data_IF_869644996156
#
_entry.id   IF_869644996156
#
_cell.length_a   1.000
_cell.length_b   1.000
_cell.length_c   1.000
_cell.angle_alpha   90.00
_cell.angle_beta   90.00
_cell.angle_gamma   90.00
#
_symmetry.space_group_name_H-M   'P 1'
#
loop_
_entity.id
_entity.type
_entity.pdbx_description
1 polymer ?
#
# COMPACT_ATOMS: atom_id res chain seq x y z
N UNK A 1 29.51 6.86 -13.19
CA UNK A 1 27.87 6.70 -13.51
C UNK A 1 26.80 6.23 -12.52
N UNK A 2 26.61 5.21 -12.15
CA UNK A 2 25.75 5.01 -10.92
C UNK A 2 25.60 5.76 -9.91
N UNK A 3 26.59 6.54 -9.37
CA UNK A 3 25.97 7.68 -8.72
C UNK A 3 25.22 9.01 -8.90
N UNK A 4 25.79 9.47 -9.64
CA UNK A 4 24.85 10.53 -10.83
C UNK A 4 23.29 9.86 -10.83
N UNK A 5 23.32 9.09 -11.43
CA UNK A 5 21.82 7.91 -11.58
C UNK A 5 20.90 7.91 -10.13
N UNK A 6 21.90 7.74 -9.40
CA UNK A 6 21.16 7.21 -7.48
C UNK A 6 20.62 8.60 -7.49
N UNK A 7 21.65 10.02 -7.33
CA UNK A 7 21.21 11.05 -6.97
C UNK A 7 19.50 11.36 -7.85
N UNK A 8 19.76 11.53 -9.06
CA UNK A 8 18.76 12.04 -9.92
C UNK A 8 17.23 11.18 -9.71
N UNK A 9 17.27 10.30 -9.67
CA UNK A 9 16.22 9.48 -9.00
C UNK A 9 15.63 9.45 -7.81
N UNK A 10 16.42 9.59 -6.86
CA UNK A 10 16.35 10.23 -5.31
C UNK A 10 15.88 11.65 -5.61
N UNK A 11 15.96 12.56 -6.44
CA UNK A 11 15.42 13.87 -6.15
C UNK A 11 14.05 13.81 -7.19
N UNK A 12 13.94 13.09 -8.24
CA UNK A 12 12.73 12.93 -8.98
C UNK A 12 11.75 12.16 -8.17
N UNK A 13 12.29 11.18 -7.22
CA UNK A 13 10.85 10.28 -6.49
C UNK A 13 10.73 11.38 -5.25
N UNK A 14 11.75 12.26 -4.25
CA UNK A 14 11.32 13.07 -3.51
C UNK A 14 9.89 14.38 -4.16
N UNK A 15 10.34 14.73 -5.52
CA UNK A 15 9.61 15.39 -6.25
C UNK A 15 8.44 14.98 -5.86
N UNK A 16 8.07 13.63 -6.45
CA UNK A 16 6.51 13.17 -6.45
C UNK A 16 5.88 12.88 -5.18
N UNK A 17 6.84 12.35 -4.13
CA UNK A 17 6.03 12.41 -2.91
C UNK A 17 5.67 13.65 -2.49
N UNK A 18 6.52 15.21 -2.72
CA UNK A 18 6.48 16.19 -2.31
C UNK A 18 5.07 16.48 -2.79
N UNK A 19 4.81 16.46 -4.17
CA UNK A 19 3.66 16.95 -4.78
C UNK A 19 2.37 16.08 -4.41
N UNK A 20 2.70 15.03 -4.39
CA UNK A 20 1.57 13.99 -3.68
C UNK A 20 1.16 14.17 -2.26
N UNK A 21 2.18 14.89 -1.42
CA UNK A 21 2.05 15.37 0.13
C UNK A 21 1.27 16.57 0.20
N UNK A 22 1.26 17.64 -0.70
CA UNK A 22 1.05 19.02 -0.93
C UNK A 22 -0.71 18.46 -2.05
N UNK A 23 -0.60 17.85 -2.48
CA UNK A 23 -2.43 17.40 -2.87
C UNK A 23 -3.38 17.12 -2.31
N UNK A 24 -2.56 15.83 -1.30
CA UNK A 24 -3.28 15.37 0.00
C UNK A 24 -3.25 16.05 1.20
N UNK A 25 -2.50 16.94 1.45
CA UNK A 25 -2.96 18.10 2.20
C UNK A 25 -3.97 18.74 2.22
N UNK A 26 -4.38 19.12 1.46
CA UNK A 26 -5.72 19.38 0.96
C UNK A 26 -7.10 18.57 1.59
N UNK A 27 -6.84 17.07 1.31
CA UNK A 27 -7.91 16.59 1.11
C UNK A 27 -7.63 15.56 2.64
N UNK A 28 -6.65 16.00 3.55
CA UNK A 28 -6.29 15.29 5.02
C UNK A 28 -6.70 16.89 6.12
N UNK A 29 -6.82 17.78 5.44
CA UNK A 29 -7.55 19.35 5.97
C UNK A 29 -8.86 18.80 6.73
N UNK A 30 -9.75 17.47 5.72
CA UNK A 30 -10.80 17.90 5.71
C UNK A 30 -11.25 16.85 7.16
N UNK A 31 -10.71 15.78 7.84
CA UNK A 31 -11.16 14.56 8.11
C UNK A 31 -10.03 14.46 9.10
N UNK A 32 -8.35 14.20 8.76
CA UNK A 32 -7.74 14.04 9.58
C UNK A 32 -6.77 14.95 10.90
N UNK A 33 -6.84 14.35 12.24
CA UNK A 33 -6.06 15.18 12.76
C UNK A 33 -4.80 14.74 12.73
N UNK A 34 -4.35 16.01 12.69
CA UNK A 34 -3.16 16.18 13.14
C UNK A 34 -2.15 16.43 13.81
N UNK A 35 -1.15 15.84 14.28
CA UNK A 35 -0.39 16.21 16.18
C UNK A 35 0.57 16.37 15.44
N UNK A 36 1.43 17.27 16.10
CA UNK A 36 2.61 18.15 16.29
C UNK A 36 3.63 16.94 16.82
N UNK A 37 3.40 16.11 17.48
CA UNK A 37 3.81 14.66 18.07
C UNK A 37 4.04 13.73 17.16
N UNK A 38 3.61 13.74 16.13
CA UNK A 38 3.68 12.37 14.95
C UNK A 38 3.82 12.55 13.31
N UNK A 39 4.67 13.43 13.56
CA UNK A 39 5.06 14.13 11.66
C UNK A 39 5.16 13.21 10.58
N UNK A 40 5.07 11.71 11.07
CA UNK A 40 5.84 11.26 10.02
C UNK A 40 4.28 10.69 9.51
N UNK A 41 3.32 10.28 11.06
CA UNK A 41 1.64 9.81 10.46
C UNK A 41 0.81 11.47 9.79
N UNK A 42 1.38 12.79 9.95
CA UNK A 42 0.37 13.18 9.19
C UNK A 42 0.88 13.27 7.82
N UNK A 43 2.72 13.15 7.49
CA UNK A 43 2.87 13.17 6.59
C UNK A 43 3.00 12.33 5.07
N UNK A 44 2.88 11.00 5.90
CA UNK A 44 2.49 9.62 5.04
C UNK A 44 1.36 9.79 5.05
N UNK A 45 0.28 10.31 6.12
CA UNK A 45 -1.60 10.53 5.77
C UNK A 45 -1.58 11.45 4.56
N UNK A 46 -1.22 12.67 4.26
CA UNK A 46 -1.06 13.78 3.54
C UNK A 46 -0.85 12.89 1.92
N UNK A 47 0.48 12.17 2.11
CA UNK A 47 1.10 11.49 0.95
C UNK A 47 0.46 10.69 0.59
N UNK A 48 -0.36 9.36 1.11
CA UNK A 48 -1.50 8.27 0.75
C UNK A 48 -2.65 9.01 0.44
N UNK A 49 -3.41 10.13 0.98
CA UNK A 49 -4.64 10.97 0.22
C UNK A 49 -3.96 11.36 -1.07
N UNK A 50 -3.06 12.15 -0.97
CA UNK A 50 -2.49 12.29 -2.72
C UNK A 50 -2.67 11.38 -3.37
N UNK A 51 -2.09 10.24 -3.36
CA UNK A 51 -1.68 9.12 -3.98
C UNK A 51 -2.95 8.56 -4.79
N UNK A 52 -3.96 8.75 -3.55
CA UNK A 52 -5.48 8.06 -3.88
C UNK A 52 -6.26 8.86 -4.92
N UNK A 53 -6.23 10.50 -4.70
CA UNK A 53 -6.52 11.23 -5.29
C UNK A 53 -6.49 11.21 -6.75
N UNK A 54 -4.94 11.09 -6.74
CA UNK A 54 -4.27 11.48 -8.11
C UNK A 54 -4.54 9.89 -8.73
N UNK A 55 -3.97 8.95 -8.42
CA UNK A 55 -4.90 7.52 -8.92
C UNK A 55 -6.58 7.74 -9.63
N UNK A 56 -7.02 7.92 -8.40
CA UNK A 56 -8.71 8.13 -8.80
C UNK A 56 -9.29 9.18 -10.17
N UNK A 57 -8.45 10.03 -9.82
CA UNK A 57 -9.06 11.47 -11.33
C UNK A 57 -8.21 10.92 -12.48
N UNK A 58 -7.24 10.60 -12.07
CA UNK A 58 -6.52 9.96 -13.43
C UNK A 58 -7.03 8.57 -14.06
N UNK A 59 -7.59 7.68 -13.60
CA UNK A 59 -8.28 6.46 -13.72
C UNK A 59 -9.77 6.49 -14.07
N UNK A 60 -10.24 7.29 -13.63
CA UNK A 60 -11.44 7.82 -13.88
C UNK A 60 -11.83 8.70 -15.67
N UNK A 61 -10.61 9.65 -15.77
CA UNK A 61 -10.35 10.21 -16.81
C UNK A 61 -10.13 9.43 -17.75
N UNK A 62 -8.85 8.47 -18.07
CA UNK A 62 -8.93 7.29 -18.60
C UNK A 62 -9.48 6.43 -19.29
N UNK A 63 -10.02 5.99 -18.27
CA UNK A 63 -11.16 4.89 -18.46
C UNK A 63 -13.04 5.20 -19.03
N UNK A 64 -12.94 6.56 -19.42
CA UNK A 64 -14.08 6.89 -18.95
C UNK A 64 -15.46 6.96 -17.80
N UNK A 65 -14.77 6.95 -16.87
CA UNK A 65 -15.17 6.64 -15.05
C UNK A 65 -15.86 5.09 -15.31
N UNK A 66 -15.24 3.96 -16.08
CA UNK A 66 -15.08 2.73 -15.59
C UNK A 66 -13.86 2.32 -15.10
N UNK A 67 -14.06 2.30 -13.57
CA UNK A 67 -12.48 1.96 -12.73
C UNK A 67 -13.11 1.22 -11.31
N UNK A 68 -12.11 0.20 -10.83
CA UNK A 68 -12.40 -0.22 -9.85
C UNK A 68 -12.12 0.80 -8.50
N UNK A 69 -11.12 2.02 -8.63
CA UNK A 69 -10.67 3.03 -7.59
C UNK A 69 -11.78 4.02 -7.10
N UNK A 70 -13.02 3.63 -7.74
CA UNK A 70 -14.15 4.50 -7.25
C UNK A 70 -14.68 3.88 -6.20
N UNK A 71 -14.22 2.52 -5.78
CA UNK A 71 -14.27 2.06 -4.16
C UNK A 71 -13.50 2.94 -3.29
N UNK A 72 -12.20 3.96 -3.57
CA UNK A 72 -11.58 4.76 -2.49
C UNK A 72 -12.53 5.92 -2.45
N UNK A 73 -13.19 6.47 -2.87
CA UNK A 73 -14.37 7.37 -2.83
C UNK A 73 -15.57 7.11 -1.65
N UNK A 74 -15.91 5.67 -1.91
CA UNK A 74 -16.92 5.29 -1.25
C UNK A 74 -15.89 4.85 0.49
N UNK A 75 -14.77 4.72 0.61
CA UNK A 75 -14.18 5.03 1.56
C UNK A 75 -13.60 6.29 2.47
N UNK A 76 -13.51 7.10 1.44
CA UNK A 76 -13.24 8.20 1.79
C UNK A 76 -14.48 8.95 2.18
N UNK A 77 -15.74 8.28 1.57
CA UNK A 77 -17.37 9.27 2.27
C UNK A 77 -17.54 8.70 3.85
N UNK A 78 -17.44 7.25 3.89
CA UNK A 78 -17.14 6.56 5.37
C UNK A 78 -16.09 7.37 6.54
N UNK A 79 -14.74 7.50 6.12
CA UNK A 79 -13.90 8.20 6.71
C UNK A 79 -14.50 9.37 6.92
N UNK A 80 -15.18 9.91 6.07
CA UNK A 80 -15.66 11.61 6.55
C UNK A 80 -16.92 11.47 7.58
N UNK A 81 -17.26 10.29 7.45
CA UNK A 81 -18.80 9.99 8.33
C UNK A 81 -18.39 9.98 9.15
N UNK A 82 -17.35 9.38 9.65
CA UNK A 82 -17.29 8.67 11.11
C UNK A 82 -16.23 9.49 11.84
N UNK A 83 -15.61 10.53 10.89
CA UNK A 83 -14.44 11.91 11.61
C UNK A 83 -15.45 13.33 11.66
N UNK A 84 -16.38 13.46 11.06
CA UNK A 84 -17.69 14.19 10.97
C UNK A 84 -17.63 15.26 12.48
N UNK A 85 -17.53 14.70 13.54
CA UNK A 85 -17.87 15.51 15.08
C UNK A 85 -16.46 15.96 15.08
N UNK A 86 -15.73 16.49 14.45
CA UNK A 86 -14.64 17.15 14.87
C UNK A 86 -15.15 18.65 14.19
N UNK A 87 -16.12 19.29 14.81
CA UNK A 87 -16.39 20.69 14.48
C UNK A 87 -15.16 21.57 14.50
N UNK A 88 -13.97 21.57 15.29
CA UNK A 88 -13.43 22.45 15.34
C UNK A 88 -12.14 23.09 14.28
N UNK A 89 -11.99 21.54 13.14
CA UNK A 89 -11.29 21.85 12.47
C UNK A 89 -11.06 22.83 11.48
N UNK A 90 -11.71 23.51 11.16
CA UNK A 90 -12.23 24.92 10.08
C UNK A 90 -11.53 25.93 10.43
N UNK A 91 -10.71 26.41 11.88
CA UNK A 91 -10.02 27.18 12.50
C UNK A 91 -8.42 26.95 11.74
N UNK A 92 -8.15 25.89 12.14
CA UNK A 92 -6.70 25.15 11.89
C UNK A 92 -6.33 25.39 10.82
N UNK A 93 -7.31 25.34 9.55
CA UNK A 93 -6.81 24.94 8.01
C UNK A 93 -5.83 25.95 7.60
N UNK A 94 -6.16 27.14 7.79
CA UNK A 94 -5.35 28.31 7.50
C UNK A 94 -3.59 28.63 7.81
N UNK A 95 -3.24 27.76 9.39
CA UNK A 95 -2.27 27.84 10.06
C UNK A 95 -1.73 26.72 9.48
N UNK A 96 -2.20 25.52 9.44
CA UNK A 96 -1.33 24.81 8.91
C UNK A 96 -0.67 25.05 7.31
N UNK A 97 -1.14 25.70 6.68
CA UNK A 97 0.00 25.76 5.22
C UNK A 97 1.13 26.49 5.35
N UNK A 98 1.12 27.54 6.57
CA UNK A 98 2.11 28.21 6.81
C UNK A 98 3.44 27.44 7.25
N UNK A 99 3.58 26.43 7.69
CA UNK A 99 4.79 25.84 8.18
C UNK A 99 5.02 24.41 7.44
N UNK A 100 6.06 24.29 6.95
CA UNK A 100 6.44 22.84 6.25
C UNK A 100 7.60 22.51 7.02
N UNK A 101 7.43 20.98 7.54
CA UNK A 101 8.57 20.52 8.48
C UNK A 101 9.41 20.28 7.83
N UNK A 102 10.61 21.33 8.17
CA UNK A 102 11.68 20.89 7.02
C UNK A 102 12.55 19.80 7.49
N UNK A 103 12.53 19.27 8.49
CA UNK A 103 12.93 17.96 9.09
C UNK A 103 12.57 17.01 8.66
N UNK A 104 10.76 16.83 8.31
CA UNK A 104 10.25 15.51 7.86
C UNK A 104 10.87 15.43 6.07
N UNK A 105 10.79 16.44 5.60
CA UNK A 105 11.30 16.80 3.89
C UNK A 105 12.30 16.17 3.71
N UNK A 106 13.49 16.89 4.60
CA UNK A 106 15.22 16.37 4.41
C UNK A 106 14.81 14.19 4.93
N UNK A 107 14.02 13.80 5.87
CA UNK A 107 14.35 12.67 5.92
C UNK A 107 13.43 11.74 4.99
N UNK A 108 12.46 12.24 4.03
CA UNK A 108 12.08 11.89 2.94
C UNK A 108 12.84 11.79 1.91
N UNK A 109 13.79 12.65 1.65
CA UNK A 109 14.67 13.10 0.66
C UNK A 109 15.90 11.66 1.11
N UNK A 110 16.51 11.83 2.36
CA UNK A 110 17.95 10.67 2.20
C UNK A 110 17.09 9.28 2.44
N UNK A 111 15.58 9.08 2.82
CA UNK A 111 14.64 7.75 2.64
C UNK A 111 14.89 7.61 1.02
N UNK A 112 14.85 8.20 0.14
CA UNK A 112 14.67 8.44 -1.24
C UNK A 112 16.23 8.16 -1.99
N UNK A 113 17.19 9.12 -1.16
CA UNK A 113 18.51 8.58 -1.66
C UNK A 113 18.92 7.45 -1.43
N UNK A 114 18.60 6.70 0.08
CA UNK A 114 19.11 4.98 0.30
C UNK A 114 18.61 4.57 -0.48
N UNK A 115 16.91 4.40 -0.74
CA UNK A 115 15.93 3.45 -1.20
C UNK A 115 16.61 2.90 -3.17
N UNK A 116 16.87 4.23 -3.35
CA UNK A 116 17.53 4.49 -5.24
C UNK A 116 18.89 3.76 -5.26
N UNK A 117 19.72 4.51 -4.19
CA UNK A 117 20.72 3.41 -3.64
C UNK A 117 20.87 1.74 -3.78
N UNK A 118 19.81 1.65 -2.95
CA UNK A 118 19.50 0.25 -2.86
C UNK A 118 18.72 -0.63 -3.94
N UNK A 119 18.18 0.20 -4.61
CA UNK A 119 17.31 -0.62 -6.23
C UNK A 119 18.51 -0.38 -7.48
N UNK A 120 19.57 0.40 -6.78
CA UNK A 120 20.90 0.43 -8.43
C UNK A 120 21.74 -0.75 -7.67
N UNK A 121 22.15 -1.08 -6.43
CA UNK A 121 23.34 -1.73 -6.10
C UNK A 121 22.76 -3.41 -6.38
N UNK A 122 21.23 -3.12 -5.80
CA UNK A 122 20.20 -5.08 -5.51
C UNK A 122 19.67 -5.17 -6.43
N UNK A 123 20.30 -5.55 -7.41
CA UNK A 123 19.42 -6.01 -8.93
C UNK A 123 18.26 -7.30 -8.22
N UNK A 124 16.82 -6.93 -8.95
CA UNK A 124 15.98 -8.18 -8.57
C UNK A 124 16.45 -9.40 -9.39
N UNK A 125 15.78 -10.67 -9.09
CA UNK A 125 15.88 -11.53 -9.20
C UNK A 125 15.26 -11.71 -10.76
N UNK A 126 15.48 -12.75 -12.16
CA UNK A 126 15.41 -12.95 -13.23
C UNK A 126 13.08 -12.77 -12.89
N UNK A 127 12.79 -13.92 -12.22
CA UNK A 127 11.70 -14.31 -12.20
C UNK A 127 10.86 -12.75 -11.98
N UNK A 128 11.44 -12.37 -11.15
CA UNK A 128 10.57 -10.68 -10.47
C UNK A 128 10.90 -9.74 -11.47
N UNK A 129 12.64 -9.86 -11.89
CA UNK A 129 12.50 -8.37 -13.11
C UNK A 129 11.27 -9.15 -14.60
N UNK A 130 10.69 -9.90 -14.68
CA UNK A 130 9.81 -11.13 -15.63
C UNK A 130 8.71 -9.91 -15.43
N UNK A 131 8.09 -10.12 -13.59
CA UNK A 131 7.06 -9.40 -13.58
C UNK A 131 6.63 -7.40 -13.37
N UNK A 132 8.47 -7.18 -13.23
CA UNK A 132 8.30 -5.61 -13.37
C UNK A 132 7.95 -5.30 -14.61
N UNK A 133 8.69 -5.79 -15.90
CA UNK A 133 8.48 -5.74 -17.12
C UNK A 133 7.03 -6.21 -17.68
N UNK A 134 6.19 -6.89 -17.51
CA UNK A 134 4.73 -7.25 -17.44
C UNK A 134 4.05 -5.97 -16.51
N UNK A 135 4.31 -6.14 -15.74
CA UNK A 135 3.84 -4.46 -15.00
C UNK A 135 3.63 -3.41 -15.33
N UNK A 136 5.08 -3.12 -15.77
CA UNK A 136 5.02 -1.90 -16.84
C UNK A 136 4.34 -1.75 -18.64
N UNK A 137 4.38 -2.91 -18.86
CA UNK A 137 3.33 -3.20 -19.95
C UNK A 137 2.06 -3.20 -19.99
N UNK A 138 1.48 -3.28 -18.76
CA UNK A 138 -0.05 -3.25 -18.11
C UNK A 138 0.07 -1.56 -17.74
N UNK A 139 0.96 -1.07 -17.04
CA UNK A 139 0.70 0.55 -17.01
C UNK A 139 0.62 1.45 -18.49
N UNK A 140 1.64 0.82 -19.17
CA UNK A 140 1.83 1.92 -20.50
C UNK A 140 0.35 1.60 -21.34
N UNK A 141 -0.43 0.22 -21.36
CA UNK A 141 -1.53 0.12 -21.93
C UNK A 141 -3.02 0.75 -21.06
N UNK A 142 -3.03 0.78 -19.71
CA UNK A 142 -3.96 1.71 -19.15
C UNK A 142 -3.92 3.16 -19.12
N UNK A 143 -2.55 3.73 -19.59
CA UNK A 143 -2.67 4.94 -20.33
C UNK A 143 -3.45 5.07 -21.85
N UNK A 144 -3.41 4.55 -22.88
CA UNK A 144 -3.46 4.33 -23.74
C UNK A 144 -4.97 3.89 -24.29
N UNK A 145 -5.31 2.67 -23.79
CA UNK A 145 -7.05 2.17 -24.23
C UNK A 145 -7.75 2.65 -23.05
N UNK A 146 -6.62 2.33 -21.59
CA UNK A 146 -8.19 2.92 -20.42
C UNK A 146 -9.42 1.99 -19.95
N UNK A 147 -8.39 0.74 -20.37
CA UNK A 147 -9.04 -0.57 -20.03
C UNK A 147 -8.10 -1.29 -18.65
N UNK A 148 -8.88 -1.23 -17.06
CA UNK A 148 -8.19 -2.44 -16.06
C UNK A 148 -7.84 -3.70 -16.47
N UNK A 149 -7.60 -4.06 -17.61
CA UNK A 149 -6.80 -5.67 -17.58
C UNK A 149 -5.17 -6.10 -17.23
N UNK A 150 -4.88 -7.05 -18.22
CA UNK A 150 -3.76 -8.05 -18.32
C UNK A 150 -3.29 -8.28 -19.45
N UNK A 151 -4.27 -7.67 -20.53
CA UNK A 151 -3.95 -7.68 -21.98
C UNK A 151 -3.46 -7.01 -22.80
N UNK A 152 -2.82 -6.06 -22.07
CA UNK A 152 -1.65 -5.04 -22.84
C UNK A 152 -2.14 -5.08 -24.15
N UNK A 153 -1.11 -5.52 -25.21
CA UNK A 153 -1.68 -5.03 -26.86
C UNK A 153 -2.53 -5.81 -27.39
N UNK A 154 -3.35 -6.77 -26.65
CA UNK A 154 -4.29 -7.89 -27.19
C UNK A 154 -5.88 -6.43 -27.03
N UNK A 155 -5.42 -5.47 -26.17
CA UNK A 155 -6.79 -4.56 -26.42
C UNK A 155 -7.22 -3.73 -27.76
N UNK A 156 -5.71 -4.02 -28.41
CA UNK A 156 -5.71 -3.12 -29.63
C UNK A 156 -5.89 -3.92 -30.69
N UNK A 157 -6.26 -5.30 -30.75
CA UNK A 157 -5.91 -6.46 -31.94
C UNK A 157 -7.45 -6.90 -31.81
N UNK A 158 -7.82 -7.02 -30.66
CA UNK A 158 -9.36 -7.80 -30.46
C UNK A 158 -10.28 -7.00 -29.64
N UNK A 159 -11.30 -7.18 -29.74
CA UNK A 159 -12.51 -5.84 -28.80
C UNK A 159 -13.04 -7.24 -28.02
N UNK A 160 -12.47 -8.61 -28.02
CA UNK A 160 -12.75 -9.81 -26.22
C UNK A 160 -11.93 -9.39 -25.72
N UNK A 161 -11.13 -8.69 -26.24
CA UNK A 161 -9.94 -8.33 -24.47
C UNK A 161 -10.49 -7.39 -23.66
N UNK A 162 -11.63 -6.46 -24.35
CA UNK A 162 -12.05 -5.20 -23.88
C UNK A 162 -12.99 -5.09 -22.50
N UNK A 163 -12.51 -4.49 -21.85
CA UNK A 163 -13.46 -4.68 -20.23
C UNK A 163 -12.06 -4.61 -19.61
N UNK A 164 -12.92 -5.19 -17.80
CA UNK A 164 -12.25 -5.09 -16.79
C UNK A 164 -11.94 -6.62 -16.34
N UNK A 165 -10.29 -6.75 -15.75
CA UNK A 165 -9.81 -8.11 -15.28
C UNK A 165 -9.75 -7.95 -14.03
N UNK A 166 -9.89 -8.61 -12.75
CA UNK A 166 -9.37 -8.28 -11.43
C UNK A 166 -7.91 -8.51 -11.36
N UNK A 167 -7.26 -7.40 -11.10
CA UNK A 167 -5.47 -7.34 -10.63
C UNK A 167 -5.67 -5.90 -9.76
N UNK A 168 -4.25 -5.57 -9.38
CA UNK A 168 -3.74 -4.61 -8.79
C UNK A 168 -3.55 -3.11 -9.31
N UNK A 169 -4.39 -2.69 -9.67
CA UNK A 169 -4.60 -1.88 -10.86
C UNK A 169 -3.94 -0.40 -9.85
N UNK A 170 -3.85 -0.35 -8.84
CA UNK A 170 -3.07 1.12 -8.06
C UNK A 170 -1.80 1.86 -8.23
N UNK A 171 -1.17 0.35 -7.98
CA UNK A 171 0.20 0.58 -8.45
C UNK A 171 0.60 1.09 -10.31
N UNK A 172 -0.08 0.42 -10.89
CA UNK A 172 -0.01 0.31 -12.33
C UNK A 172 -0.44 1.55 -13.35
N UNK A 173 -1.59 2.29 -12.29
CA UNK A 173 -2.08 3.68 -12.78
C UNK A 173 -1.11 4.88 -12.11
N UNK A 174 -0.33 4.21 -10.64
CA UNK A 174 0.77 5.31 -10.43
C UNK A 174 1.80 5.38 -11.04
N UNK A 175 1.97 4.09 -12.08
CA UNK A 175 3.24 4.02 -12.59
C UNK A 175 2.66 4.81 -14.21
N UNK A 176 1.77 4.59 -14.50
CA UNK A 176 0.59 4.81 -15.82
C UNK A 176 0.85 6.74 -15.83
N UNK A 177 0.97 7.33 -14.09
CA UNK A 177 0.81 8.91 -14.43
C UNK A 177 2.15 9.33 -14.32
N UNK A 178 3.03 8.19 -13.86
CA UNK A 178 4.77 8.80 -13.77
C UNK A 178 5.31 8.50 -15.31
N UNK A 179 4.68 7.32 -16.04
CA UNK A 179 4.92 7.48 -17.53
C UNK A 179 4.57 8.70 -18.75
N UNK A 180 3.45 9.46 -18.32
CA UNK A 180 3.22 10.56 -18.70
C UNK A 180 4.04 11.84 -18.28
N UNK A 181 4.46 11.82 -17.15
CA UNK A 181 4.96 13.22 -16.90
C UNK A 181 6.40 12.86 -17.67
N UNK A 182 7.46 11.23 -17.32
CA UNK A 182 8.57 11.16 -17.09
C UNK A 182 9.28 10.98 -18.72
N UNK A 183 8.34 9.79 -19.51
CA UNK A 183 8.52 9.31 -20.75
C UNK A 183 8.70 10.19 -21.67
N UNK A 184 9.06 10.83 -21.53
CA UNK A 184 10.09 11.96 -22.44
C UNK A 184 11.56 12.01 -22.29
N UNK A 185 11.94 11.53 -21.25
CA UNK A 185 13.34 11.54 -20.38
C UNK A 185 13.89 10.27 -20.30
N UNK A 186 13.43 8.95 -19.63
CA UNK A 186 12.85 7.91 -19.61
C UNK A 186 12.06 6.87 -20.24
N UNK A 187 12.88 5.52 -20.17
CA UNK A 187 12.25 4.55 -20.58
C UNK A 187 10.98 4.21 -19.30
N UNK A 188 10.01 3.90 -19.68
CA UNK A 188 8.81 3.44 -18.71
C UNK A 188 9.24 2.61 -17.90
N UNK A 189 10.34 1.32 -18.03
CA UNK A 189 10.65 0.34 -17.37
C UNK A 189 11.79 1.37 -16.30
N UNK A 190 12.43 2.18 -16.75
CA UNK A 190 13.51 3.02 -15.72
C UNK A 190 12.43 3.58 -14.63
N UNK A 191 10.97 4.20 -15.01
CA UNK A 191 10.62 4.86 -14.51
C UNK A 191 9.76 3.92 -13.06
N UNK A 192 9.39 2.95 -13.89
CA UNK A 192 8.37 1.95 -13.25
C UNK A 192 9.45 1.63 -11.90
N UNK A 193 10.33 0.83 -12.37
CA UNK A 193 11.58 0.58 -11.22
C UNK A 193 12.21 1.39 -10.49
N UNK A 194 12.65 2.73 -10.65
CA UNK A 194 13.73 3.39 -9.78
C UNK A 194 13.01 4.61 -9.36
N UNK A 195 11.88 4.92 -10.27
CA UNK A 195 10.93 6.35 -9.53
C UNK A 195 9.22 5.46 -8.72
N UNK A 196 9.04 4.82 -9.27
CA UNK A 196 7.71 4.33 -8.75
C UNK A 196 7.68 3.61 -7.46
N UNK A 197 8.56 2.68 -8.05
CA UNK A 197 8.67 1.63 -6.62
C UNK A 197 10.09 1.89 -5.35
N UNK A 198 10.51 3.13 -5.95
CA UNK A 198 11.42 4.03 -4.60
C UNK A 198 10.33 4.68 -3.82
N UNK A 199 9.35 5.39 -4.35
CA UNK A 199 8.55 6.03 -3.68
C UNK A 199 7.63 5.30 -3.24
N UNK A 200 7.04 4.17 -3.72
CA UNK A 200 6.23 3.46 -2.87
C UNK A 200 6.72 2.37 -1.74
N UNK A 201 8.33 2.46 -1.87
CA UNK A 201 9.06 1.84 -0.82
C UNK A 201 9.29 2.92 0.32
N UNK A 202 9.37 3.98 -0.10
CA UNK A 202 9.69 5.26 0.57
C UNK A 202 8.36 5.28 1.57
N UNK A 203 7.08 4.94 1.05
CA UNK A 203 5.88 5.35 1.61
C UNK A 203 5.56 4.39 3.02
N UNK A 204 6.46 2.85 2.25
CA UNK A 204 6.49 1.57 3.40
C UNK A 204 7.14 2.20 4.63
N UNK A 205 8.33 2.34 4.06
CA UNK A 205 9.82 2.74 5.53
C UNK A 205 8.98 4.01 6.29
N UNK A 206 8.42 5.36 5.83
CA UNK A 206 8.00 5.61 6.34
C UNK A 206 6.42 5.64 7.04
N UNK A 207 5.60 4.15 6.55
CA UNK A 207 5.08 4.06 7.60
C UNK A 207 5.27 3.17 9.00
N UNK A 208 6.40 2.51 9.06
CA UNK A 208 6.94 1.89 10.12
C UNK A 208 7.49 2.69 10.80
N UNK A 209 8.61 3.87 10.46
CA UNK A 209 8.77 5.12 11.36
C UNK A 209 7.43 5.81 11.94
N UNK A 210 6.00 5.97 11.39
CA UNK A 210 5.31 6.04 11.46
C UNK A 210 4.70 5.23 12.73
N UNK A 211 4.82 4.01 12.72
CA UNK A 211 4.55 2.75 14.04
C UNK A 211 5.69 3.01 15.27
N UNK A 212 6.92 3.60 15.00
CA UNK A 212 7.74 3.54 16.32
C UNK A 212 7.58 4.79 16.83
N UNK A 213 6.54 6.50 15.84
CA UNK A 213 6.36 6.96 16.69
C UNK A 213 5.31 6.90 17.96
N UNK A 214 4.50 5.91 18.07
CA UNK A 214 3.57 5.51 19.24
C UNK A 214 4.28 5.31 19.80
N UNK A 215 5.47 4.58 20.13
CA UNK A 215 6.50 4.40 21.22
C UNK A 215 7.74 5.30 21.68
N UNK A 216 8.06 6.27 20.63
CA UNK A 216 9.40 7.06 21.04
C UNK A 216 9.07 8.61 20.13
N UNK A 217 8.88 9.89 20.80
CA UNK A 217 8.53 11.04 20.67
C UNK A 217 9.69 11.65 19.50
N UNK A 218 11.06 10.99 19.44
CA UNK A 218 11.85 11.65 19.01
C UNK A 218 12.47 10.55 18.20
N UNK A 219 12.34 10.57 16.89
CA UNK A 219 12.75 9.40 15.63
C UNK A 219 13.92 10.07 15.59
N UNK A 220 15.18 9.52 15.83
CA UNK A 220 16.97 9.79 15.44
C UNK A 220 17.37 9.25 13.95
N UNK A 221 18.38 9.79 13.97
CA UNK A 221 18.81 8.87 12.40
C UNK A 221 18.85 8.03 12.83
N UNK A 222 19.77 7.17 13.62
CA UNK A 222 20.02 5.86 13.53
C UNK A 222 18.31 4.94 13.71
N UNK A 223 17.10 5.47 14.16
CA UNK A 223 15.87 4.44 14.01
C UNK A 223 15.43 4.88 12.18
N UNK A 224 16.06 5.31 11.67
CA UNK A 224 15.91 5.67 10.48
C UNK A 224 16.81 4.49 9.57
N UNK A 225 17.80 4.72 9.93
CA UNK A 225 19.11 4.18 9.40
C UNK A 225 18.43 1.90 9.64
N UNK A 226 18.16 1.90 11.12
CA UNK A 226 17.97 0.63 11.50
C UNK A 226 16.40 0.13 10.78
N UNK A 227 15.87 1.08 10.64
CA UNK A 227 14.42 0.08 9.73
C UNK A 227 14.48 0.52 8.25
N UNK A 228 15.47 1.25 7.89
CA UNK A 228 15.66 0.89 6.42
C UNK A 228 16.33 -0.44 6.10
N UNK A 229 17.24 -0.63 7.12
CA UNK A 229 18.36 -1.86 6.92
C UNK A 229 17.42 -3.00 7.60
N UNK A 230 16.32 -3.11 8.17
CA UNK A 230 15.71 -4.21 8.39
C UNK A 230 14.69 -4.25 8.10
N UNK A 231 14.23 -3.55 7.04
CA UNK A 231 13.33 -3.59 6.12
C UNK A 231 13.87 -4.32 4.82
N UNK A 232 15.21 -3.97 4.78
CA UNK A 232 15.94 -4.34 3.39
C UNK A 232 15.99 -6.04 3.54
N UNK A 233 16.60 -6.50 4.54
CA UNK A 233 16.91 -7.50 5.08
C UNK A 233 15.64 -8.49 5.25
N UNK A 234 15.89 -10.00 4.26
CA UNK A 234 14.68 -10.99 3.77
C UNK A 234 14.76 -11.82 5.04
N UNK A 235 13.97 -11.82 5.99
CA UNK A 235 13.90 -12.48 7.12
C UNK A 235 13.63 -14.07 6.86
N UNK A 236 12.54 -14.20 5.66
CA UNK A 236 11.89 -15.20 5.49
C UNK A 236 12.56 -16.10 4.54
N UNK A 237 14.03 -15.49 4.17
CA UNK A 237 15.06 -16.64 3.65
C UNK A 237 15.26 -18.05 4.32
N UNK A 238 15.51 -17.23 5.76
CA UNK A 238 15.83 -18.56 6.72
C UNK A 238 14.85 -19.15 7.00
N UNK A 239 13.39 -19.40 6.94
CA UNK A 239 12.48 -19.93 6.44
C UNK A 239 12.23 -20.89 4.93
N UNK A 240 13.12 -20.46 4.26
CA UNK A 240 13.21 -21.46 2.92
C UNK A 240 13.87 -22.55 2.95
N UNK A 241 14.63 -22.73 4.12
CA UNK A 241 16.04 -23.81 3.47
C UNK A 241 15.12 -25.25 3.58
N UNK A 242 13.92 -25.28 4.05
CA UNK A 242 13.26 -26.24 4.31
C UNK A 242 11.92 -27.06 2.54
N UNK A 243 11.78 -25.68 1.83
CA UNK A 243 10.48 -25.85 1.36
C UNK A 243 11.66 -26.25 -0.59
N UNK A 244 11.40 -27.76 -1.44
CA UNK A 244 11.82 -27.88 -2.60
C UNK A 244 11.13 -27.28 -4.01
N UNK A 245 10.93 -25.67 -3.78
CA UNK A 245 9.62 -25.15 -4.61
C UNK A 245 10.01 -23.87 -5.27
N UNK A 246 8.73 -23.17 -5.45
CA UNK A 246 9.43 -22.05 -6.04
C UNK A 246 10.23 -20.94 -5.15
N UNK A 247 11.15 -20.47 -5.34
CA UNK A 247 11.58 -19.42 -4.13
C UNK A 247 10.38 -18.35 -4.37
N UNK A 248 9.42 -18.18 -2.94
CA UNK A 248 8.70 -17.33 -2.36
C UNK A 248 9.70 -16.13 -2.01
N UNK A 249 10.00 -15.10 -2.91
CA UNK A 249 10.16 -14.00 -2.51
C UNK A 249 8.83 -13.30 -1.46
N UNK A 250 9.40 -13.42 -0.48
CA UNK A 250 7.99 -12.50 0.11
C UNK A 250 8.42 -11.30 0.90
N UNK A 251 9.94 -10.79 0.99
CA UNK A 251 10.13 -9.36 1.17
C UNK A 251 9.27 -8.36 -0.39
N UNK A 252 8.98 -7.01 0.88
CA UNK A 252 8.70 -5.79 0.18
C UNK A 252 9.41 -5.21 -0.96
N UNK A 253 10.67 -5.81 -1.18
CA UNK A 253 12.22 -5.26 -1.70
C UNK A 253 12.11 -6.02 -3.26
N UNK A 254 11.67 -6.95 -3.50
CA UNK A 254 11.73 -8.01 -4.62
C UNK A 254 10.57 -8.12 -4.82
N UNK A 255 9.27 -8.14 -4.34
CA UNK A 255 7.75 -8.25 -4.80
C UNK A 255 7.69 -6.94 -4.55
N UNK A 256 7.15 -6.26 -5.65
CA UNK A 256 6.33 -4.85 -6.08
C UNK A 256 5.21 -5.02 -5.19
N UNK A 257 4.37 -5.86 -6.09
CA UNK A 257 3.29 -5.57 -4.80
C UNK A 257 2.89 -5.51 -3.53
N UNK A 258 3.65 -6.08 -3.03
CA UNK A 258 4.08 -6.30 -1.25
C UNK A 258 4.04 -5.02 -0.93
N UNK A 259 4.85 -3.64 -1.59
CA UNK A 259 4.92 -2.77 -1.22
C UNK A 259 3.71 -1.67 -0.65
N UNK A 260 2.67 -2.03 -1.91
CA UNK A 260 1.21 -1.55 -1.46
C UNK A 260 1.00 -1.99 -0.47
N UNK A 261 0.86 -3.47 -0.17
CA UNK A 261 0.48 -4.27 1.01
C UNK A 261 0.71 -3.53 2.10
N UNK A 262 2.22 -3.27 2.25
CA UNK A 262 2.91 -2.55 3.95
C UNK A 262 2.13 -1.32 3.59
N UNK A 263 1.96 -0.35 2.86
CA UNK A 263 1.58 1.00 2.57
C UNK A 263 0.23 1.20 3.64
N UNK A 264 -0.55 0.19 3.18
CA UNK A 264 -2.03 0.28 4.18
C UNK A 264 -2.21 -0.47 5.36
N UNK A 265 -1.45 -1.23 5.07
CA UNK A 265 -1.38 -2.00 6.44
C UNK A 265 -0.38 -1.60 7.82
N UNK A 266 0.38 -0.52 7.33
CA UNK A 266 1.01 0.87 8.24
C UNK A 266 -0.18 1.30 9.09
N UNK A 267 -0.82 1.49 7.77
CA UNK A 267 -2.19 2.42 8.80
C UNK A 267 -3.02 1.72 9.60
N UNK A 268 -3.42 0.29 9.07
CA UNK A 268 -3.87 -0.62 9.89
C UNK A 268 -3.68 -0.65 11.25
N UNK A 269 -2.04 -1.40 11.54
CA UNK A 269 -1.53 -1.40 12.78
C UNK A 269 -1.43 -0.14 13.68
N UNK A 270 -0.76 0.86 13.23
CA UNK A 270 -0.75 2.35 14.02
C UNK A 270 -2.70 2.91 14.25
N UNK A 271 -3.47 2.63 13.59
CA UNK A 271 -4.95 2.88 14.53
C UNK A 271 -5.63 1.91 15.45
N UNK A 272 -5.01 0.32 14.92
CA UNK A 272 -4.90 -0.21 16.07
C UNK A 272 -4.19 -0.45 17.82
N UNK A 273 -2.93 0.23 17.18
CA UNK A 273 -2.42 0.93 19.02
C UNK A 273 -3.11 2.07 19.33
N UNK A 274 -3.11 3.24 18.54
CA UNK A 274 -3.99 3.85 19.09
C UNK A 274 -5.21 4.07 19.55
N UNK A 275 -6.22 2.36 19.47
CA UNK A 275 -7.45 2.47 19.48
C UNK A 275 -8.15 2.90 18.83
N UNK A 276 -7.81 3.36 17.92
CA UNK A 276 -8.97 3.94 17.13
C UNK A 276 -9.62 3.16 15.48
N UNK A 277 -9.84 2.29 16.12
CA UNK A 277 -10.68 0.71 15.91
C UNK A 277 -11.69 0.99 14.27
N UNK A 278 -12.18 2.41 14.35
CA UNK A 278 -12.91 2.53 12.65
C UNK A 278 -11.88 3.36 12.00
N UNK A 279 -10.91 4.20 11.97
CA UNK A 279 -9.84 4.09 11.18
C UNK A 279 -9.40 3.15 10.77
N UNK A 280 -8.90 1.99 11.72
CA UNK A 280 -7.73 0.67 11.44
C UNK A 280 -8.96 -0.08 9.89
N UNK A 281 -10.38 -0.44 10.36
CA UNK A 281 -10.70 -0.70 9.63
C UNK A 281 -10.65 -0.42 8.14
N UNK A 282 -11.17 1.09 8.13
CA UNK A 282 -11.40 1.70 7.17
C UNK A 282 -10.48 1.81 6.70
N UNK A 283 -9.32 2.32 6.77
CA UNK A 283 -7.85 2.16 6.18
C UNK A 283 -7.49 0.82 5.34
N UNK A 284 -7.74 -0.64 6.36
CA UNK A 284 -7.37 -1.79 5.97
C UNK A 284 -8.43 -1.90 4.78
N UNK A 285 -9.62 -1.56 4.68
CA UNK A 285 -10.25 -1.24 3.19
C UNK A 285 -9.87 -1.16 2.20
N UNK A 286 -9.03 -0.29 2.13
CA UNK A 286 -8.35 0.50 1.09
C UNK A 286 -7.58 -0.59 -0.32
N UNK A 287 -6.88 -1.74 0.79
CA UNK A 287 -6.62 -2.50 0.42
C UNK A 287 -7.16 -3.60 -1.03
N UNK A 288 -8.96 -4.21 -0.93
CA UNK A 288 -9.09 -4.49 -2.17
C UNK A 288 -9.85 -4.00 -3.18
N UNK A 289 -9.52 -2.48 -2.89
CA UNK A 289 -9.37 -1.28 -4.77
C UNK A 289 -8.15 -1.25 -4.47
N UNK A 290 -7.12 -1.38 -3.66
CA UNK A 290 -5.80 -1.24 -4.36
C UNK A 290 -5.14 -2.18 -5.06
N UNK A 291 -5.80 -3.54 -4.58
CA UNK A 291 -5.29 -5.08 -5.08
C UNK A 291 -6.05 -5.77 -4.30
N UNK A 292 -7.12 -6.45 -5.37
CA UNK A 292 -8.58 -7.06 -5.36
C UNK A 292 -7.89 -8.36 -5.23
N UNK A 293 -7.03 -8.89 -5.48
CA UNK A 293 -7.01 -9.88 -5.00
C UNK A 293 -6.74 -10.26 -3.12
N UNK A 294 -6.36 -9.02 -2.55
CA UNK A 294 -6.50 -9.21 -0.94
C UNK A 294 -8.29 -9.20 -1.06
N UNK A 295 -9.10 -9.01 -1.61
CA UNK A 295 -10.35 -8.63 -1.00
C UNK A 295 -11.19 -10.14 -0.30
N UNK A 296 -11.22 -11.05 -0.98
CA UNK A 296 -11.55 -12.79 -0.08
C UNK A 296 -11.15 -12.31 1.12
N UNK A 297 -10.13 -12.00 1.77
CA UNK A 297 -9.09 -11.99 3.09
C UNK A 297 -9.36 -11.13 3.44
N UNK A 298 -9.49 -9.90 3.40
CA UNK A 298 -9.72 -8.66 3.90
C UNK A 298 -11.15 -8.06 4.23
N UNK A 299 -12.09 -8.28 2.90
CA UNK A 299 -13.37 -7.80 3.52
C UNK A 299 -13.84 -8.98 4.91
N UNK A 300 -13.50 -9.96 4.80
CA UNK A 300 -14.23 -10.92 6.09
C UNK A 300 -13.88 -11.17 6.88
N UNK A 301 -11.97 -11.06 7.02
CA UNK A 301 -11.72 -10.38 8.07
C UNK A 301 -11.74 -9.14 8.80
N UNK A 302 -12.29 -8.15 8.11
CA UNK A 302 -12.39 -6.99 8.92
C UNK A 302 -13.89 -7.17 9.57
N UNK A 303 -14.86 -7.98 8.74
CA UNK A 303 -15.68 -8.44 8.91
C UNK A 303 -16.55 -8.70 10.73
N UNK A 304 -15.12 -9.86 10.64
CA UNK A 304 -14.94 -10.71 11.65
C UNK A 304 -14.19 -9.54 12.80
N UNK A 305 -13.24 -8.70 12.42
CA UNK A 305 -12.80 -7.85 13.79
C UNK A 305 -14.29 -6.96 14.12
N UNK A 306 -14.90 -6.46 13.09
CA UNK A 306 -15.77 -5.60 13.92
C UNK A 306 -16.75 -6.58 14.75
N UNK A 307 -17.26 -7.35 14.27
CA UNK A 307 -17.78 -8.18 15.52
C UNK A 307 -17.22 -8.58 16.32
N UNK A 308 -15.95 -8.98 16.64
CA UNK A 308 -15.35 -9.50 17.63
C UNK A 308 -14.93 -7.83 18.58
N UNK A 309 -14.64 -6.85 18.19
CA UNK A 309 -15.28 -5.67 18.68
C UNK A 309 -16.25 -4.77 19.51
N UNK A 310 -16.81 -5.49 18.48
CA UNK A 310 -18.47 -5.22 18.95
C UNK A 310 -19.11 -5.78 20.33
N UNK A 311 -18.56 -7.39 20.16
CA UNK A 311 -18.66 -8.27 21.39
C UNK A 311 -17.93 -8.24 22.29
N UNK A 312 -16.50 -7.36 21.78
CA UNK A 312 -15.67 -7.42 23.25
C UNK A 312 -16.04 -5.91 23.79
N UNK A 313 -16.68 -5.10 23.59
CA UNK A 313 -17.58 -3.61 24.02
C UNK A 313 -15.88 -2.68 23.30
N UNK A 314 -15.59 -2.81 22.49
CA UNK A 314 -14.46 -1.90 22.29
C UNK A 314 -14.98 -0.99 20.95
N UNK A 315 -16.20 -1.27 20.32
CA UNK A 315 -16.79 -0.10 20.07
C UNK A 315 -17.95 -0.01 20.09
N UNK A 316 -18.59 1.15 19.99
CA UNK A 316 -20.05 1.40 20.24
C UNK A 316 -21.21 0.29 18.94
N UNK A 317 -22.14 0.46 19.25
CA UNK A 317 -23.24 -0.21 18.44
C UNK A 317 -23.40 0.56 17.38
N UNK A 318 -23.42 1.85 17.21
CA UNK A 318 -23.42 2.81 15.99
C UNK A 318 -22.12 2.44 15.12
N UNK A 319 -21.41 2.59 15.72
CA UNK A 319 -19.77 2.18 15.09
C UNK A 319 -19.86 1.03 14.50
N UNK A 320 -20.25 -0.26 14.96
CA UNK A 320 -20.23 -1.23 14.55
C UNK A 320 -21.08 -1.38 13.31
N UNK A 321 -22.05 -0.87 12.98
CA UNK A 321 -23.51 -0.90 12.11
C UNK A 321 -22.81 0.16 10.83
N UNK A 322 -21.88 1.17 11.30
CA UNK A 322 -21.35 2.21 10.13
C UNK A 322 -19.96 1.12 9.59
N UNK A 323 -19.34 0.75 10.40
CA UNK A 323 -18.08 -0.48 9.63
C UNK A 323 -18.70 -1.73 9.31
N UNK A 324 -19.10 -2.40 9.54
CA UNK A 324 -20.19 -3.38 9.15
C UNK A 324 -20.73 -3.06 7.88
N UNK A 325 -21.41 -1.57 7.68
CA UNK A 325 -21.86 -1.29 6.38
C UNK A 325 -21.21 -1.07 5.42
N UNK A 326 -19.94 -0.14 5.90
CA UNK A 326 -18.36 0.36 4.60
C UNK A 326 -18.11 -1.13 3.96
N UNK A 327 -18.28 -2.41 4.69
CA UNK A 327 -17.63 -3.77 4.32
C UNK A 327 -18.72 -4.13 2.87
N UNK A 328 -19.92 -4.17 3.78
CA UNK A 328 -20.86 -4.47 3.06
C UNK A 328 -21.20 -3.63 1.10
N UNK A 329 -20.95 -2.42 1.60
CA UNK A 329 -21.35 -1.65 0.21
C UNK A 329 -20.21 -1.54 -0.29
N UNK A 330 -18.93 -1.34 0.16
CA UNK A 330 -17.43 -2.32 -0.58
C UNK A 330 -17.64 -3.49 -1.23
N UNK A 331 -18.13 -4.48 -0.53
CA UNK A 331 -18.07 -5.78 -1.32
C UNK A 331 -19.32 -5.59 -2.71
N UNK A 332 -20.58 -5.09 -2.54
CA UNK A 332 -21.83 -5.16 -3.12
C UNK A 332 -21.05 -4.21 -4.25
N UNK A 333 -20.35 -3.22 -4.33
CA UNK A 333 -19.41 -2.25 -5.32
C UNK A 333 -18.64 -3.15 -6.28
N UNK A 334 -17.74 -4.12 -5.57
CA UNK A 334 -16.89 -4.74 -5.98
C UNK A 334 -17.53 -5.78 -6.96
N UNK A 335 -18.35 -6.78 -6.58
CA UNK A 335 -19.43 -7.30 -7.13
C UNK A 335 -19.65 -7.23 -8.28
N UNK A 336 -20.69 -5.45 -8.31
CA UNK A 336 -21.17 -5.23 -9.76
C UNK A 336 -21.05 -4.64 -10.25
N UNK A 337 -19.49 -4.05 -10.04
CA UNK A 337 -17.99 -3.65 -10.74
C UNK A 337 -17.96 -4.84 -11.85
N UNK A 338 -17.50 -5.34 -11.23
CA UNK A 338 -16.78 -6.74 -12.05
C UNK A 338 -18.10 -7.87 -12.99
N UNK A 339 -18.79 -7.85 -12.16
CA UNK A 339 -20.20 -8.27 -12.93
C UNK A 339 -20.43 -7.50 -14.36
N UNK A 340 -20.69 -6.61 -14.31
CA UNK A 340 -21.20 -5.52 -15.05
C UNK A 340 -19.92 -5.10 -15.99
N UNK A 341 -18.54 -4.88 -15.92
CA UNK A 341 -17.30 -4.92 -16.65
C UNK A 341 -16.62 -6.00 -17.23
N UNK A 342 -16.55 -6.86 -16.22
CA UNK A 342 -15.71 -7.83 -16.74
C UNK A 342 -15.33 -8.49 -18.49
N UNK A 343 -14.56 -8.92 -18.88
CA UNK A 343 -14.52 -9.49 -20.01
C UNK A 343 -15.27 -10.31 -20.53
N UNK A 344 -15.73 -11.06 -21.06
CA UNK A 344 -16.17 -12.49 -21.21
C UNK A 344 -15.47 -13.59 -21.47
N UNK A 345 -15.39 -13.84 -20.12
CA UNK A 345 -14.18 -15.03 -20.01
C UNK A 345 -15.00 -16.52 -20.80
N UNK A 346 -16.10 -16.02 -21.00
CA UNK A 346 -16.96 -17.80 -21.59
C UNK A 346 -16.03 -17.53 -23.32
N UNK A 347 -15.84 -16.73 -23.76
CA UNK A 347 -14.97 -16.63 -25.17
C UNK A 347 -13.60 -17.19 -25.28
N UNK A 348 -13.07 -16.77 -24.37
CA UNK A 348 -11.50 -17.20 -23.45
C UNK A 348 -11.56 -18.99 -22.92
N UNK A 349 -12.40 -19.29 -22.08
CA UNK A 349 -12.54 -20.98 -21.93
C UNK A 349 -13.34 -21.95 -22.67
N UNK A 350 -12.71 -21.40 -24.32
CA UNK A 350 -13.39 -22.46 -24.67
C UNK A 350 -12.86 -24.07 -25.01
N UNK A 351 -11.70 -23.93 -24.02
CA UNK A 351 -11.79 -25.61 -23.33
C UNK A 351 -12.10 -26.02 -22.57
N UNK A 352 -12.56 -27.08 -22.74
CA UNK A 352 -13.55 -27.94 -22.87
C UNK A 352 -12.70 -28.70 -21.62
N UNK A 353 -12.04 -28.63 -20.72
CA UNK A 353 -11.66 -29.68 -19.28
C UNK A 353 -12.44 -30.38 -18.80
N UNK A 354 -11.60 -31.51 -18.58
CA UNK A 354 -12.57 -32.79 -17.87
C UNK A 354 -12.87 -32.46 -16.69
N UNK A 355 -13.65 -33.33 -16.53
CA UNK A 355 -14.38 -33.06 -15.35
C UNK A 355 -13.40 -33.35 -13.78
N UNK A 356 -12.39 -34.62 -14.08
CA UNK A 356 -11.49 -35.04 -13.70
C UNK A 356 -10.42 -33.64 -13.23
N UNK A 357 -10.08 -33.20 -14.22
CA UNK A 357 -9.39 -31.60 -14.48
C UNK A 357 -9.72 -30.74 -13.51
N UNK A 358 -11.13 -30.51 -13.56
CA UNK A 358 -11.65 -29.60 -13.15
C UNK A 358 -11.76 -29.85 -11.11
N UNK A 359 -11.91 -31.08 -11.18
CA UNK A 359 -11.44 -31.28 -9.56
C UNK A 359 -10.47 -31.27 -9.00
N UNK A 360 -9.70 -32.06 -9.87
CA UNK A 360 -7.96 -31.79 -9.68
C UNK A 360 -7.14 -30.32 -9.04
N UNK A 361 -7.68 -29.45 -10.41
CA UNK A 361 -7.65 -28.27 -9.90
C UNK A 361 -8.41 -27.30 -8.77
N UNK A 362 -9.19 -27.57 -8.62
CA UNK A 362 -10.14 -27.11 -7.90
C UNK A 362 -9.48 -27.48 -6.37
N UNK A 363 -8.79 -28.83 -6.27
CA UNK A 363 -8.58 -29.24 -4.77
C UNK A 363 -7.11 -28.89 -5.09
N UNK A 364 -6.61 -28.49 -5.97
CA UNK A 364 -5.23 -27.96 -6.22
C UNK A 364 -5.24 -26.51 -5.40
N UNK A 365 -6.20 -25.67 -5.79
CA UNK A 365 -6.51 -24.47 -5.72
C UNK A 365 -6.72 -24.29 -3.92
N UNK A 366 -7.83 -25.33 -3.63
CA UNK A 366 -8.42 -25.75 -1.91
C UNK A 366 -6.95 -25.87 -1.43
N UNK A 367 -6.00 -26.22 -1.88
CA UNK A 367 -4.73 -26.82 -1.07
C UNK A 367 -3.88 -25.50 -1.20
N UNK A 368 -4.11 -24.82 -2.17
CA UNK A 368 -3.26 -23.77 -2.17
C UNK A 368 -3.82 -22.72 -1.14
N UNK A 369 -5.21 -22.32 -1.26
CA UNK A 369 -5.95 -21.65 0.01
C UNK A 369 -5.48 -21.53 1.00
N UNK A 370 -5.71 -23.15 1.24
CA UNK A 370 -5.50 -23.67 3.07
C UNK A 370 -4.08 -23.40 2.77
N UNK A 371 -2.54 -24.02 2.60
CA UNK A 371 -1.60 -23.51 2.80
C UNK A 371 -1.32 -22.14 3.04
N UNK A 372 -1.49 -21.01 2.05
CA UNK A 372 -1.54 -19.54 2.05
C UNK A 372 -2.40 -19.17 3.39
N UNK A 373 -3.36 -19.32 3.81
CA UNK A 373 -4.31 -19.40 5.17
C UNK A 373 -3.41 -19.77 6.09
N UNK A 374 -2.35 -20.61 6.32
CA UNK A 374 -1.54 -20.75 7.34
C UNK A 374 -0.03 -20.47 6.93
N UNK A 375 0.29 -20.54 6.24
CA UNK A 375 1.50 -20.22 6.08
C UNK A 375 1.73 -18.49 5.80
N UNK A 376 0.55 -17.81 5.07
CA UNK A 376 1.34 -16.63 4.97
C UNK A 376 0.80 -15.48 6.29
N UNK A 377 -0.15 -16.14 6.88
CA UNK A 377 -1.17 -14.88 8.23
C UNK A 377 0.62 -15.67 9.23
N UNK A 378 1.27 -16.28 9.77
CA UNK A 378 2.47 -16.87 9.82
C UNK A 378 3.67 -15.89 9.14
N UNK A 379 3.64 -15.79 7.97
CA UNK A 379 4.80 -15.07 7.41
C UNK A 379 4.67 -13.74 7.74
N UNK A 380 3.71 -13.15 7.73
CA UNK A 380 3.35 -11.81 7.54
C UNK A 380 3.52 -11.19 8.75
N UNK A 381 3.31 -12.27 10.29
CA UNK A 381 3.28 -11.70 11.50
C UNK A 381 4.76 -11.85 11.84
N UNK A 382 5.26 -12.76 11.23
CA UNK A 382 6.98 -12.68 11.13
C UNK A 382 7.54 -11.25 10.41
N UNK A 383 7.21 -11.11 9.21
CA UNK A 383 7.67 -9.42 8.71
C UNK A 383 7.98 -8.63 9.63
N UNK A 384 6.71 -8.68 10.54
CA UNK A 384 5.97 -7.15 11.01
C UNK A 384 6.55 -7.60 12.56
N UNK A 385 6.65 -8.69 13.07
CA UNK A 385 6.96 -8.67 14.16
C UNK A 385 8.36 -8.93 14.68
N UNK A 386 9.42 -9.31 13.88
CA UNK A 386 10.88 -9.25 13.86
C UNK A 386 11.46 -8.16 14.06
N UNK A 387 10.99 -7.07 13.17
CA UNK A 387 11.50 -5.59 13.04
C UNK A 387 10.94 -5.01 14.14
N UNK A 388 9.60 -5.18 14.55
CA UNK A 388 8.87 -4.66 15.22
C UNK A 388 9.51 -5.02 17.11
N UNK A 389 9.79 -6.33 17.08
CA UNK A 389 10.38 -6.93 18.30
C UNK A 389 12.26 -6.38 18.29
N UNK A 390 12.59 -6.67 16.98
CA UNK A 390 14.21 -6.08 17.16
C UNK A 390 14.26 -4.17 17.92
N UNK A 391 13.52 -3.70 17.57
CA UNK A 391 13.64 -2.25 17.87
C UNK A 391 12.89 -2.12 18.98
N UNK A 392 11.84 -2.65 19.56
CA UNK A 392 11.16 -3.15 21.14
C UNK A 392 12.44 -3.06 21.84
N UNK A 393 12.87 -4.34 21.73
CA UNK A 393 14.36 -4.89 22.28
C UNK A 393 15.46 -3.52 22.59
N UNK A 394 15.87 -3.16 21.21
CA UNK A 394 16.84 -1.64 21.43
C UNK A 394 15.84 -0.92 21.77
N UNK A 395 14.67 -0.48 21.97
CA UNK A 395 14.16 0.45 22.76
C UNK A 395 14.07 0.06 24.38
N UNK A 396 13.90 -0.93 24.71
CA UNK A 396 13.71 -1.01 25.86
C UNK A 396 14.77 -1.04 26.88
N UNK A 397 16.19 -1.26 26.40
CA UNK A 397 17.57 -1.62 26.70
C UNK A 397 17.85 0.16 26.95
N UNK A 398 17.46 1.19 25.96
CA UNK A 398 17.33 2.34 26.19
C UNK A 398 16.96 3.01 27.18
N UNK A 399 16.03 2.65 27.04
CA UNK A 399 14.42 3.52 28.84
C UNK A 399 15.45 2.77 29.82
N UNK A 400 15.98 1.30 30.14
CA UNK A 400 16.83 0.89 31.42
C UNK A 400 18.27 1.89 31.08
N UNK A 401 19.04 1.46 29.87
CA UNK A 401 20.30 2.50 30.03
C UNK A 401 19.76 3.96 30.38
N UNK A 402 18.94 4.60 29.86
CA UNK A 402 18.57 5.89 30.03
C UNK A 402 18.17 6.57 32.36
N UNK A 403 17.40 5.31 32.57
CA UNK A 403 17.03 5.81 33.67
C UNK A 403 18.46 5.49 34.94
N UNK A 404 19.37 3.97 34.32
CA UNK A 404 20.57 4.39 34.98
C UNK A 404 21.73 5.71 35.26
N UNK A 405 21.34 5.88 34.15
CA UNK A 405 22.00 7.56 33.82
C UNK A 405 21.78 8.75 33.88
N UNK A 406 20.05 8.50 34.56
CA UNK A 406 19.87 10.17 35.30
C UNK A 406 20.28 10.31 36.44
N UNK A 407 21.07 11.67 36.50
CA UNK A 407 21.53 11.93 37.91
C UNK A 407 20.40 12.55 38.28
N UNK A 408 20.31 11.62 39.67
CA UNK A 408 18.62 11.85 40.66
C UNK A 408 19.04 13.28 40.96
N UNK A 409 17.96 14.18 40.23
CA UNK A 409 17.45 15.33 40.98
C UNK A 409 16.47 15.44 42.18
#
# INVERSE_FOLDING_TARGET
MIFKDVILFALISFGVISALGLLGKTISSLFVKHSESKPHFNFLTECVLGTVCAVLFYSAFHTGLVTINFGFLILLSFLLFVNKNMSNYRQETHARFKEMNTSIYLRVFVLSLLISFFNVIYPLPGSIQNDVLFYTKVAECLDRVGYENMYHEYNDLMDIFNGTFPYHYFELWMGSILFKCLGGFFTNIIIFKYVCYTTLKVFSVLGLLMLIENFKRIISWTDIFLVSVFSLFNFLYITEIGTNGWILYHDMWLRPNMVVYMFFLSFFFNFLITKEYANAVLFCLFLPVATITTAPAILSGMCLLVIFLFIGKKIQRKSAVVLISAVLVLTAFILAFYSLTTIDTSILMSDSRSLPELIEHSLSMIKAILSYLVSLPLRTLSMLLVPCLILFLLLKNWKEIVMQNSPLI
#
